data_IF_634346458931
#
_entry.id   IF_634346458931
#
_cell.length_a   1.000
_cell.length_b   1.000
_cell.length_c   1.000
_cell.angle_alpha   90.00
_cell.angle_beta   90.00
_cell.angle_gamma   90.00
#
_symmetry.space_group_name_H-M   'P 1'
#
loop_
_entity.id
_entity.type
_entity.pdbx_description
1 polymer ?
#
# COMPACT_ATOMS: atom_id res chain seq x y z
N UNK A 1 -16.35 5.47 17.70
CA UNK A 1 -16.72 5.99 16.75
C UNK A 1 -14.89 6.08 15.98
N UNK A 2 -14.17 6.32 16.65
CA UNK A 2 -12.73 6.26 16.24
C UNK A 2 -11.76 4.81 15.39
N UNK A 3 -12.16 3.58 15.91
CA UNK A 3 -11.89 2.59 15.22
C UNK A 3 -11.97 2.19 13.80
N UNK A 4 -13.66 2.64 13.93
CA UNK A 4 -14.08 3.01 12.45
C UNK A 4 -13.17 3.18 11.59
N UNK A 5 -12.78 4.68 12.08
CA UNK A 5 -11.98 5.50 11.09
C UNK A 5 -10.86 5.01 10.53
N UNK A 6 -10.09 4.11 11.85
CA UNK A 6 -8.75 3.50 11.86
C UNK A 6 -9.03 2.46 10.46
N UNK A 7 -10.03 1.60 10.69
CA UNK A 7 -10.23 0.28 10.12
C UNK A 7 -10.29 0.86 8.79
N UNK A 8 -11.29 1.54 8.53
CA UNK A 8 -11.42 2.19 7.40
C UNK A 8 -10.33 2.61 6.51
N UNK A 9 -9.19 3.64 6.79
CA UNK A 9 -7.90 3.85 6.37
C UNK A 9 -7.35 2.58 6.71
N UNK A 10 -7.03 1.55 7.09
CA UNK A 10 -6.34 0.30 6.78
C UNK A 10 -6.57 -0.21 5.40
N UNK A 11 -7.92 -0.07 5.51
CA UNK A 11 -8.78 -0.71 4.09
C UNK A 11 -8.26 0.35 2.61
N UNK A 12 -8.59 1.69 2.72
CA UNK A 12 -7.74 2.20 1.64
C UNK A 12 -6.51 2.01 1.23
N UNK A 13 -5.82 1.94 2.60
CA UNK A 13 -4.42 1.60 2.81
C UNK A 13 -3.93 0.69 1.66
N UNK A 14 -4.79 -0.62 2.13
CA UNK A 14 -4.93 -2.20 1.61
C UNK A 14 -5.02 -1.93 -0.06
N UNK A 15 -5.92 -1.67 -0.27
CA UNK A 15 -6.47 -1.61 -1.53
C UNK A 15 -5.11 -0.42 -2.65
N UNK A 16 -5.06 0.37 -2.18
CA UNK A 16 -3.44 0.99 -2.82
C UNK A 16 -2.54 -0.03 -2.86
N UNK A 17 -2.17 -0.94 -1.94
CA UNK A 17 -1.12 -1.88 -1.71
C UNK A 17 -1.36 -2.62 -2.79
N UNK A 18 -2.87 -3.27 -3.07
CA UNK A 18 -2.94 -3.94 -3.78
C UNK A 18 -2.45 -3.86 -5.34
N UNK A 19 -2.92 -3.02 -5.84
CA UNK A 19 -2.89 -2.19 -6.96
C UNK A 19 -1.00 -2.14 -7.54
N UNK A 20 -0.79 -1.58 -6.30
CA UNK A 20 0.64 -1.17 -6.59
C UNK A 20 1.47 -2.32 -6.59
N UNK A 21 1.20 -3.60 -6.01
CA UNK A 21 2.46 -4.66 -5.94
C UNK A 21 1.65 -5.78 -7.07
N UNK A 22 0.13 -5.05 -7.88
CA UNK A 22 0.27 -5.85 -8.99
C UNK A 22 0.61 -5.18 -10.27
N UNK A 23 0.87 -3.98 -9.97
CA UNK A 23 0.84 -3.10 -11.20
C UNK A 23 2.25 -2.97 -11.42
N UNK A 24 3.34 -3.27 -10.05
CA UNK A 24 4.66 -3.52 -10.36
C UNK A 24 5.36 -4.82 -10.59
N UNK A 25 4.43 -5.95 -10.34
CA UNK A 25 4.35 -7.29 -10.76
C UNK A 25 4.68 -7.21 -12.32
N UNK A 26 3.48 -7.19 -12.48
CA UNK A 26 2.88 -7.16 -14.61
C UNK A 26 4.11 -5.97 -14.96
N UNK A 27 4.66 -5.10 -14.40
CA UNK A 27 5.74 -4.26 -15.18
C UNK A 27 7.01 -4.87 -15.14
N UNK A 28 7.27 -5.61 -14.07
CA UNK A 28 8.61 -6.30 -14.09
C UNK A 28 8.79 -7.56 -14.44
N UNK A 29 7.56 -8.14 -14.99
CA UNK A 29 7.25 -9.28 -15.92
C UNK A 29 7.74 -8.88 -17.17
N UNK A 30 7.27 -8.08 -17.43
CA UNK A 30 7.29 -7.19 -18.75
C UNK A 30 8.58 -6.70 -19.72
N UNK A 31 9.42 -6.32 -18.52
CA UNK A 31 10.77 -6.37 -18.83
C UNK A 31 11.81 -7.10 -18.99
N UNK A 32 11.13 -8.56 -18.55
CA UNK A 32 11.92 -9.70 -18.71
C UNK A 32 12.60 -10.20 -17.40
N UNK A 33 12.29 -9.54 -16.02
CA UNK A 33 12.73 -9.81 -15.03
C UNK A 33 12.16 -11.52 -14.58
N UNK A 34 13.02 -12.06 -13.59
CA UNK A 34 12.34 -13.31 -13.53
C UNK A 34 11.23 -13.36 -12.29
N UNK A 35 10.35 -14.25 -12.18
CA UNK A 35 8.81 -13.82 -11.75
C UNK A 35 9.13 -13.92 -10.43
N UNK A 36 10.07 -14.56 -9.87
CA UNK A 36 10.62 -14.57 -8.21
C UNK A 36 11.15 -13.11 -7.80
N UNK A 37 12.10 -12.79 -8.55
CA UNK A 37 12.76 -11.34 -8.26
C UNK A 37 11.39 -10.19 -8.57
N UNK A 38 10.85 -10.11 -9.17
CA UNK A 38 9.47 -9.20 -9.77
C UNK A 38 9.20 -9.34 -8.06
N UNK A 39 8.35 -10.30 -8.15
CA UNK A 39 7.49 -10.40 -6.88
C UNK A 39 8.11 -10.21 -5.70
N UNK A 40 9.08 -10.66 -5.56
CA UNK A 40 9.87 -9.65 -4.46
C UNK A 40 9.76 -7.88 -4.28
N UNK A 41 10.45 -7.60 -4.74
CA UNK A 41 10.82 -6.19 -5.51
C UNK A 41 9.20 -5.67 -5.56
N UNK A 42 8.52 -5.67 -5.78
CA UNK A 42 7.04 -5.23 -5.76
C UNK A 42 6.60 -5.50 -4.41
N UNK A 43 6.73 -6.67 -4.21
CA UNK A 43 6.54 -6.67 -2.64
C UNK A 43 6.78 -5.86 -1.75
N UNK A 44 8.00 -5.63 -1.43
CA UNK A 44 9.36 -4.47 -0.80
C UNK A 44 8.47 -3.62 -1.38
N UNK A 45 8.43 -2.64 -2.32
CA UNK A 45 8.06 -1.48 -3.00
C UNK A 45 6.46 -1.12 -2.48
N UNK A 46 5.46 -2.10 -2.55
CA UNK A 46 4.26 -1.97 -1.89
C UNK A 46 4.06 -2.13 -0.87
N UNK A 47 5.05 -2.71 0.51
CA UNK A 47 5.05 -2.60 1.68
C UNK A 47 5.66 -1.24 2.24
N UNK A 48 6.09 -0.31 1.31
CA UNK A 48 7.13 0.62 1.76
C UNK A 48 5.49 1.77 1.41
N UNK A 49 5.54 2.07 0.31
CA UNK A 49 3.87 2.46 0.24
C UNK A 49 2.75 2.49 1.34
N UNK A 50 2.84 1.36 1.39
CA UNK A 50 1.34 1.43 2.58
C UNK A 50 1.94 1.84 3.53
N UNK A 51 2.91 1.75 4.37
CA UNK A 51 3.41 2.48 5.37
C UNK A 51 3.52 4.20 5.82
N UNK A 52 3.78 4.42 4.80
CA UNK A 52 3.55 6.15 3.85
C UNK A 52 2.17 6.65 4.20
N UNK A 53 1.20 5.75 3.63
CA UNK A 53 -0.09 5.93 3.41
C UNK A 53 -1.08 5.34 4.07
N UNK A 54 -0.50 4.97 5.26
CA UNK A 54 -1.46 4.44 6.48
C UNK A 54 -0.70 6.19 7.54
N UNK A 55 0.66 5.88 7.51
CA UNK A 55 1.00 6.69 8.55
C UNK A 55 0.32 8.56 8.33
N UNK A 56 0.09 8.73 6.83
CA UNK A 56 -0.45 9.83 6.20
C UNK A 56 -1.86 9.63 6.82
N UNK A 57 -2.36 8.34 6.45
CA UNK A 57 -4.27 8.54 6.59
C UNK A 57 -4.28 8.77 8.33
N UNK A 58 -3.92 8.61 9.14
CA UNK A 58 -3.70 8.06 10.37
C UNK A 58 -3.71 9.70 11.25
N UNK A 59 -2.24 10.18 10.52
CA UNK A 59 -2.66 11.86 10.84
C UNK A 59 -3.42 13.05 10.41
N UNK A 60 -3.92 12.32 9.17
CA UNK A 60 -5.76 13.30 8.90
C UNK A 60 -6.55 13.31 10.00
N UNK A 61 -6.91 11.38 10.02
CA UNK A 61 -7.93 11.06 10.68
C UNK A 61 -7.67 12.13 12.05
N UNK A 62 -6.32 11.73 12.80
CA UNK A 62 -6.16 12.71 14.28
C UNK A 62 -6.66 13.71 13.91
N UNK A 63 -6.32 14.87 13.08
CA UNK A 63 -6.58 16.37 12.67
C UNK A 63 -8.07 16.63 12.78
N UNK A 64 -8.75 15.68 12.23
CA UNK A 64 -10.08 15.97 12.19
C UNK A 64 -10.96 15.64 13.61
N UNK A 65 -9.92 15.52 14.56
CA UNK A 65 -11.10 15.50 15.99
C UNK A 65 -10.97 16.38 16.63
N UNK A 66 -9.91 18.00 16.32
CA UNK A 66 -10.30 19.01 16.59
C UNK A 66 -11.49 19.74 16.09
#
# INVERSE_FOLDING_TARGET
>A
TDLVKIIASLGIAEIIYTIVRWGFQFYFLTVDYEPYLASITGQIIAVAIYLVVINFLVKITRWYKD
#
